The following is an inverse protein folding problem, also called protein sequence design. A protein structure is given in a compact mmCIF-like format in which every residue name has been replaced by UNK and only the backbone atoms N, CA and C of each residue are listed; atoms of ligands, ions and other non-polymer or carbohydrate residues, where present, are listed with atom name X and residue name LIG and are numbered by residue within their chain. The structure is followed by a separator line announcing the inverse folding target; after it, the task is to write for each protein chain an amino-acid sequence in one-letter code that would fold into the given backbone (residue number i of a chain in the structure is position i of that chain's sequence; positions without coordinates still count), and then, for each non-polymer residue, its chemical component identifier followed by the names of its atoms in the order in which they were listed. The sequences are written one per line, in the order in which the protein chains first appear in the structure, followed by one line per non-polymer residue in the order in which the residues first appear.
data_IF_278795386164
#
_entry.id   IF_278795386164
#
_cell.length_a   1.000
_cell.length_b   1.000
_cell.length_c   1.000
_cell.angle_alpha   90.00
_cell.angle_beta   90.00
_cell.angle_gamma   90.00
#
_symmetry.space_group_name_H-M   'P 1'
#
loop_
_entity.id
_entity.type
_entity.pdbx_description
1 polymer ?
#
# COMPACT_ATOMS: atom_id res chain seq x y z
N UNK A 1 1.98 -58.06 -42.03
CA UNK A 1 3.72 -57.46 -42.06
C UNK A 1 4.00 -56.43 -41.71
N UNK A 2 2.99 -55.10 -41.73
CA UNK A 2 3.01 -53.71 -41.11
C UNK A 2 3.65 -53.70 -39.78
N UNK A 3 3.16 -54.53 -38.57
CA UNK A 3 3.30 -54.11 -37.32
C UNK A 3 4.90 -54.77 -36.81
N UNK A 4 5.49 -55.73 -36.69
CA UNK A 4 7.03 -55.88 -36.69
C UNK A 4 8.05 -54.87 -36.93
N UNK A 5 7.34 -54.03 -38.28
CA UNK A 5 8.49 -53.20 -38.50
C UNK A 5 8.05 -51.91 -38.28
N UNK A 6 7.13 -51.83 -37.58
CA UNK A 6 6.86 -50.59 -36.86
C UNK A 6 7.62 -50.86 -35.09
N UNK A 7 7.45 -51.48 -34.44
CA UNK A 7 7.92 -52.14 -33.49
C UNK A 7 9.26 -52.54 -33.38
N UNK A 8 10.43 -52.15 -34.75
CA UNK A 8 11.72 -52.29 -34.46
C UNK A 8 12.04 -50.67 -34.88
N UNK A 9 11.26 -49.85 -35.88
CA UNK A 9 11.89 -48.57 -35.57
C UNK A 9 11.17 -47.89 -34.02
N UNK A 10 10.64 -48.15 -33.67
CA UNK A 10 10.37 -47.44 -32.11
C UNK A 10 11.55 -48.19 -31.23
N UNK A 11 11.85 -49.16 -31.40
CA UNK A 11 12.92 -49.76 -30.14
C UNK A 11 14.40 -49.26 -30.51
N UNK A 12 14.50 -49.09 -31.96
CA UNK A 12 15.77 -48.46 -32.76
C UNK A 12 15.65 -46.51 -32.39
N UNK A 13 14.78 -45.96 -32.29
CA UNK A 13 14.04 -44.77 -31.96
C UNK A 13 15.00 -44.87 -30.15
N UNK A 14 14.10 -45.29 -29.06
CA UNK A 14 14.18 -45.78 -28.03
C UNK A 14 15.73 -45.76 -27.99
N UNK A 15 16.98 -46.52 -27.99
CA UNK A 15 17.78 -46.76 -27.99
C UNK A 15 18.79 -46.15 -28.52
N UNK A 16 18.42 -45.11 -29.89
CA UNK A 16 18.93 -43.94 -29.83
C UNK A 16 19.17 -42.56 -29.10
N UNK A 17 17.52 -42.41 -28.75
CA UNK A 17 17.97 -41.31 -27.21
C UNK A 17 18.15 -42.07 -26.11
N UNK A 18 18.46 -43.44 -25.94
CA UNK A 18 19.17 -43.55 -24.48
C UNK A 18 20.39 -43.31 -24.87
N UNK A 19 21.21 -43.75 -25.89
CA UNK A 19 22.78 -43.05 -26.22
C UNK A 19 22.84 -42.10 -26.33
N UNK A 20 22.29 -40.97 -26.91
CA UNK A 20 22.30 -39.45 -26.90
C UNK A 20 22.29 -38.68 -25.41
N UNK A 21 21.31 -39.12 -24.50
CA UNK A 21 21.56 -39.04 -23.44
C UNK A 21 22.80 -39.51 -22.30
N UNK A 22 22.99 -40.85 -22.61
CA UNK A 22 24.40 -41.36 -21.78
C UNK A 22 25.56 -40.35 -22.47
N UNK A 23 25.43 -40.37 -23.92
CA UNK A 23 26.74 -39.13 -24.12
C UNK A 23 26.71 -37.91 -24.47
N UNK A 24 25.64 -37.22 -23.78
CA UNK A 24 25.33 -36.00 -23.15
C UNK A 24 25.40 -36.11 -21.62
N UNK A 25 25.89 -36.89 -20.78
CA UNK A 25 25.62 -37.21 -19.49
C UNK A 25 27.70 -37.42 -19.33
N UNK A 26 27.98 -38.07 -19.75
CA UNK A 26 29.84 -38.24 -20.58
C UNK A 26 30.50 -36.65 -20.60
N UNK A 27 29.51 -36.15 -21.83
CA UNK A 27 30.29 -34.52 -22.26
C UNK A 27 29.90 -33.69 -20.74
N UNK A 28 28.88 -33.80 -20.32
CA UNK A 28 28.72 -32.95 -18.83
C UNK A 28 29.60 -33.47 -17.41
N UNK A 29 30.12 -34.46 -17.23
CA UNK A 29 31.10 -34.67 -16.65
C UNK A 29 32.36 -34.39 -17.04
N UNK A 30 32.93 -34.80 -18.39
CA UNK A 30 33.92 -34.17 -18.88
C UNK A 30 34.25 -32.99 -18.85
N UNK A 31 33.26 -32.23 -18.54
CA UNK A 31 33.45 -30.67 -18.98
C UNK A 31 33.52 -30.41 -17.51
N UNK A 32 32.73 -30.89 -16.47
CA UNK A 32 33.31 -30.55 -14.89
C UNK A 32 34.46 -30.98 -14.96
N UNK A 33 35.05 -32.07 -14.96
CA UNK A 33 36.39 -32.32 -14.87
C UNK A 33 37.17 -31.48 -15.16
N UNK A 34 37.44 -31.03 -16.37
CA UNK A 34 37.94 -30.01 -17.16
C UNK A 34 38.36 -28.58 -16.49
N UNK A 35 37.30 -28.33 -16.23
CA UNK A 35 37.01 -26.90 -14.97
C UNK A 35 37.45 -27.02 -13.78
N UNK A 36 37.47 -28.24 -13.26
CA UNK A 36 37.85 -28.47 -11.70
C UNK A 36 39.63 -28.55 -11.72
N UNK A 37 40.26 -29.03 -12.90
CA UNK A 37 41.73 -29.45 -13.42
C UNK A 37 42.17 -27.86 -13.62
N UNK A 38 41.11 -27.30 -14.08
CA UNK A 38 42.21 -25.50 -15.14
C UNK A 38 41.67 -25.04 -13.64
N UNK A 39 41.28 -24.97 -12.78
CA UNK A 39 40.74 -23.61 -11.98
C UNK A 39 41.80 -24.50 -10.61
N UNK A 40 42.42 -26.18 -10.75
CA UNK A 40 43.25 -25.88 -9.76
C UNK A 40 44.38 -26.21 -9.86
N UNK A 41 44.67 -25.79 -10.87
CA UNK A 41 46.32 -25.47 -11.83
C UNK A 41 46.11 -23.99 -11.75
N UNK A 42 45.00 -23.29 -12.19
CA UNK A 42 45.12 -21.33 -11.50
C UNK A 42 45.04 -21.48 -10.38
N UNK A 43 44.75 -21.81 -9.06
CA UNK A 43 44.85 -21.88 -8.03
C UNK A 43 46.16 -21.89 -7.34
N UNK A 44 46.63 -22.77 -8.18
CA UNK A 44 48.23 -23.44 -7.90
C UNK A 44 48.90 -21.76 -8.01
N UNK A 45 49.29 -21.53 -9.35
CA UNK A 45 49.93 -20.51 -10.07
C UNK A 45 49.62 -19.41 -8.72
N UNK A 46 48.58 -18.62 -8.32
CA UNK A 46 47.93 -18.22 -7.71
C UNK A 46 48.53 -17.61 -6.23
N UNK A 47 48.41 -19.17 -6.04
CA UNK A 47 49.63 -19.43 -4.57
C UNK A 47 50.90 -18.76 -4.82
N UNK A 48 50.91 -19.35 -5.71
CA UNK A 48 52.82 -19.23 -6.07
C UNK A 48 53.27 -17.20 -5.98
N UNK A 49 52.49 -16.81 -6.78
CA UNK A 49 52.09 -15.11 -7.04
C UNK A 49 52.02 -14.19 -5.86
N UNK A 50 50.98 -15.08 -4.99
CA UNK A 50 50.57 -14.34 -3.86
C UNK A 50 51.65 -14.26 -2.87
N UNK A 51 53.03 -15.81 -3.08
CA UNK A 51 53.78 -15.83 -1.70
C UNK A 51 55.16 -15.15 -2.45
N UNK A 52 55.03 -15.04 -3.76
CA UNK A 52 56.28 -13.84 -4.15
C UNK A 52 56.09 -12.79 -3.68
N UNK A 53 54.61 -12.27 -3.63
CA UNK A 53 54.74 -10.94 -3.06
C UNK A 53 54.50 -10.66 -1.68
N UNK A 54 54.36 -11.82 -0.94
CA UNK A 54 54.18 -11.51 0.52
C UNK A 54 55.93 -11.68 1.31
N UNK A 55 56.43 -12.43 0.33
CA UNK A 55 58.24 -12.23 0.41
C UNK A 55 58.57 -10.75 0.45
N UNK A 56 58.28 -10.26 -0.98
CA UNK A 56 58.69 -8.84 -1.12
C UNK A 56 58.06 -7.89 -0.06
N UNK A 57 56.81 -7.80 0.25
CA UNK A 57 56.74 -7.39 1.41
C UNK A 57 56.98 -7.38 2.58
N UNK A 58 57.31 -8.79 2.97
CA UNK A 58 58.49 -8.88 4.53
C UNK A 58 59.73 -8.69 4.14
N UNK A 59 60.39 -7.92 3.23
CA UNK A 59 61.47 -7.06 3.52
C UNK A 59 61.05 -5.83 3.14
N UNK A 60 60.00 -4.78 2.40
CA UNK A 60 59.59 -3.42 2.14
C UNK A 60 58.10 -3.49 2.35
N UNK A 61 57.64 -3.31 3.19
CA UNK A 61 55.83 -3.47 3.45
C UNK A 61 55.35 -2.49 2.56
N UNK A 62 55.78 -1.55 2.61
CA UNK A 62 55.69 -0.20 1.46
C UNK A 62 55.98 -0.12 -0.25
N UNK A 63 56.55 -1.55 -0.31
CA UNK A 63 56.81 -1.25 -1.68
C UNK A 63 55.17 -2.09 -2.22
N UNK A 64 55.39 -0.96 -3.46
CA UNK A 64 54.01 -0.64 -3.91
C UNK A 64 53.91 -1.33 -4.83
N UNK A 65 54.85 -1.72 -5.68
CA UNK A 65 54.71 -2.88 -6.93
C UNK A 65 53.78 -3.89 -6.36
N UNK A 66 54.44 -4.65 -4.72
CA UNK A 66 54.28 -5.51 -4.73
C UNK A 66 52.61 -5.68 -4.12
N UNK A 67 52.25 -4.26 -3.14
CA UNK A 67 50.85 -3.91 -2.95
C UNK A 67 50.13 -4.04 -3.82
N UNK A 68 50.20 -3.54 -4.71
CA UNK A 68 49.68 -3.61 -6.27
C UNK A 68 49.41 -4.84 -7.02
N UNK A 69 50.40 -5.50 -7.18
CA UNK A 69 50.43 -6.97 -7.29
C UNK A 69 49.36 -7.73 -6.63
N UNK A 70 49.65 -7.76 -4.87
CA UNK A 70 49.02 -8.21 -4.63
C UNK A 70 47.28 -8.06 -4.55
N UNK A 71 47.41 -7.25 -4.00
CA UNK A 71 45.95 -6.37 -4.19
C UNK A 71 45.16 -6.69 -5.62
N UNK A 72 45.33 -6.85 -6.68
CA UNK A 72 44.68 -7.53 -7.90
C UNK A 72 45.00 -8.59 -8.27
N UNK A 73 45.84 -9.47 -7.72
CA UNK A 73 45.50 -11.22 -7.39
C UNK A 73 43.80 -10.83 -6.64
N UNK A 74 43.94 -10.18 -5.25
CA UNK A 74 42.94 -10.38 -4.05
C UNK A 74 41.67 -9.75 -4.61
N UNK A 75 41.70 -9.03 -5.24
CA UNK A 75 40.41 -8.28 -6.23
C UNK A 75 39.43 -8.91 -7.00
N UNK A 76 40.77 -9.94 -8.12
CA UNK A 76 40.17 -11.10 -8.41
C UNK A 76 39.46 -12.47 -7.99
N UNK A 77 40.15 -12.92 -7.21
CA UNK A 77 39.67 -13.30 -5.87
C UNK A 77 38.66 -13.30 -5.14
N UNK A 78 38.01 -11.77 -5.02
CA UNK A 78 37.11 -11.62 -4.34
C UNK A 78 36.96 -11.63 -2.76
N UNK A 79 38.31 -11.63 -2.27
CA UNK A 79 38.85 -11.45 -0.52
C UNK A 79 38.90 -10.27 -0.37
N UNK A 80 37.43 -9.81 -0.48
CA UNK A 80 37.06 -8.19 0.08
C UNK A 80 38.02 -7.62 1.35
N UNK A 81 38.31 -8.58 2.31
CA UNK A 81 38.94 -8.04 3.28
C UNK A 81 40.30 -7.57 3.44
N UNK A 82 41.36 -8.38 2.62
CA UNK A 82 42.44 -8.10 2.17
C UNK A 82 42.59 -6.96 0.82
N UNK A 83 41.96 -7.09 0.17
CA UNK A 83 41.35 -5.85 -0.99
C UNK A 83 41.38 -4.45 -0.01
N UNK A 84 40.66 -4.73 0.74
CA UNK A 84 39.92 -3.57 1.10
C UNK A 84 41.66 -2.42 2.38
N UNK A 85 42.40 -3.62 3.16
CA UNK A 85 43.84 -3.26 3.52
C UNK A 85 44.89 -3.02 2.93
N UNK A 86 45.32 -4.01 1.25
CA UNK A 86 45.93 -3.38 0.86
C UNK A 86 45.63 -1.71 -0.09
N UNK A 87 44.48 -1.58 -0.35
CA UNK A 87 44.32 -0.21 -0.90
C UNK A 87 44.11 0.53 -0.31
N UNK A 88 44.04 0.34 0.80
CA UNK A 88 43.72 1.92 1.97
C UNK A 88 45.50 1.98 2.40
N UNK A 89 46.15 0.96 2.57
CA UNK A 89 47.56 0.80 2.38
C UNK A 89 48.25 1.69 1.18
N UNK A 90 47.75 1.13 0.22
CA UNK A 90 48.20 2.01 -1.64
C UNK A 90 47.51 3.49 -1.32
N UNK A 91 46.34 3.99 -1.14
CA UNK A 91 46.15 5.25 -0.73
C UNK A 91 46.93 6.17 0.08
N UNK A 92 47.31 5.46 1.73
CA UNK A 92 48.13 6.24 2.25
C UNK A 92 49.39 6.50 1.65
N UNK A 93 49.68 5.75 0.73
CA UNK A 93 51.24 5.96 0.11
C UNK A 93 50.95 6.57 -0.98
N UNK A 94 49.93 6.83 -1.52
CA UNK A 94 50.17 8.14 -2.89
C UNK A 94 50.32 9.37 -2.69
N UNK A 95 50.66 9.65 -1.31
CA UNK A 95 51.01 11.44 -1.24
C UNK A 95 52.63 10.83 -1.52
N UNK A 96 53.37 10.22 -1.41
CA UNK A 96 54.75 9.86 -1.42
C UNK A 96 54.87 9.51 -3.16
N UNK A 97 54.41 8.37 -3.48
CA UNK A 97 54.44 7.75 -4.49
C UNK A 97 53.36 8.53 -5.63
N UNK A 98 54.28 9.43 -6.64
CA UNK A 98 53.19 9.46 -7.75
C UNK A 98 52.82 8.83 -9.37
N UNK A 99 52.99 7.18 -9.05
CA UNK A 99 53.21 6.21 -9.70
C UNK A 99 51.68 5.35 -9.48
N UNK A 100 50.97 5.80 -8.19
CA UNK A 100 50.04 5.17 -7.38
C UNK A 100 48.94 6.07 -8.27
N UNK A 101 47.95 5.68 -9.20
CA UNK A 101 46.57 5.88 -9.79
C UNK A 101 46.17 6.17 -8.82
N UNK A 102 45.38 7.21 -7.94
CA UNK A 102 44.74 7.45 -7.52
C UNK A 102 43.18 6.85 -7.19
N UNK A 103 42.94 7.37 -8.50
CA UNK A 103 41.04 7.20 -8.94
C UNK A 103 40.78 5.55 -8.91
N UNK A 104 41.67 4.14 -9.66
CA UNK A 104 41.95 3.14 -9.19
C UNK A 104 41.94 2.66 -7.87
N UNK A 105 43.25 3.44 -7.06
CA UNK A 105 43.13 2.57 -5.55
C UNK A 105 41.56 2.90 -5.01
N UNK A 106 41.33 4.00 -5.14
CA UNK A 106 39.83 4.62 -4.38
C UNK A 106 38.67 4.30 -5.12
N UNK A 107 38.73 3.58 -6.30
CA UNK A 107 37.54 2.71 -6.83
C UNK A 107 37.44 1.71 -6.15
N UNK A 108 38.95 0.72 -6.58
CA UNK A 108 38.72 -1.00 -6.11
C UNK A 108 39.11 -0.97 -4.81
N UNK A 109 39.14 0.11 -4.05
CA UNK A 109 39.26 0.18 -1.99
C UNK A 109 37.68 0.45 -1.94
N UNK A 110 36.95 1.32 -2.66
CA UNK A 110 35.47 1.57 -2.59
C UNK A 110 34.68 0.21 -3.06
N UNK A 111 34.45 -0.17 -3.87
CA UNK A 111 34.13 -1.23 -4.05
C UNK A 111 34.24 -2.70 -2.77
N UNK A 112 35.29 -2.73 -2.94
CA UNK A 112 35.82 -3.47 -1.59
C UNK A 112 34.90 -3.46 0.12
N UNK A 113 34.34 -2.14 0.22
CA UNK A 113 33.71 -1.14 1.37
C UNK A 113 32.55 -2.02 1.08
N UNK A 114 31.62 -1.63 -0.39
CA UNK A 114 30.53 -2.09 -0.57
C UNK A 114 30.12 -3.45 -0.42
N UNK A 115 31.15 -4.50 -0.47
CA UNK A 115 31.04 -6.08 -0.55
C UNK A 115 31.18 -6.18 0.65
N UNK A 116 31.67 -5.16 1.51
CA UNK A 116 32.16 -5.57 3.02
C UNK A 116 30.86 -5.11 4.07
N UNK A 117 30.12 -4.50 3.27
CA UNK A 117 28.34 -3.66 3.66
C UNK A 117 28.99 -2.80 4.53
N UNK A 118 30.42 -2.33 4.49
CA UNK A 118 30.67 -0.68 5.36
C UNK A 118 30.62 0.61 4.10
N UNK A 119 29.30 0.22 3.70
CA UNK A 119 28.55 1.38 3.21
C UNK A 119 28.58 3.21 2.91
N UNK A 120 29.59 3.94 4.47
CA UNK A 120 29.81 5.05 4.46
C UNK A 120 30.61 4.91 3.62
N UNK A 121 31.90 4.25 4.47
CA UNK A 121 33.55 4.21 3.91
C UNK A 121 33.42 3.94 2.35
N UNK A 122 32.22 3.05 2.52
CA UNK A 122 32.44 3.15 0.22
C UNK A 122 31.61 4.10 -0.35
N UNK A 123 31.04 5.06 0.19
CA UNK A 123 30.73 6.74 -0.29
C UNK A 123 31.79 7.13 -0.49
N UNK A 124 32.29 7.45 1.29
CA UNK A 124 33.56 8.38 1.18
C UNK A 124 34.60 7.90 -0.02
N UNK A 125 34.97 6.95 -0.18
CA UNK A 125 35.93 6.83 -0.85
C UNK A 125 35.85 6.57 -2.31
N UNK A 126 34.77 6.23 -2.99
CA UNK A 126 33.88 6.55 -3.79
C UNK A 126 33.82 7.64 -4.64
N UNK A 127 33.65 8.62 -3.88
CA UNK A 127 33.62 10.32 -3.96
C UNK A 127 34.58 10.48 -4.60
N UNK A 128 36.04 10.13 -3.97
CA UNK A 128 37.56 10.59 -4.51
C UNK A 128 37.42 9.99 -5.51
N UNK A 129 37.25 8.51 -6.14
CA UNK A 129 37.19 8.44 -7.08
C UNK A 129 36.51 8.84 -8.29
N UNK A 130 34.99 9.52 -8.26
CA UNK A 130 34.47 9.86 -8.82
C UNK A 130 34.92 11.78 -9.41
N UNK A 131 35.68 12.28 -8.43
CA UNK A 131 36.32 13.21 -8.56
C UNK A 131 37.42 13.76 -9.62
N UNK A 132 38.00 12.05 -9.35
CA UNK A 132 39.21 12.00 -10.54
C UNK A 132 38.91 11.50 -11.65
N UNK A 133 37.59 10.99 -12.34
CA UNK A 133 36.87 10.12 -13.11
C UNK A 133 35.67 10.11 -13.05
N UNK A 134 34.82 11.47 -13.41
CA UNK A 134 33.67 11.42 -13.44
C UNK A 134 32.52 10.66 -13.93
N UNK A 135 32.79 9.95 -15.23
CA UNK A 135 31.89 9.21 -15.99
C UNK A 135 32.66 7.29 -16.04
N UNK A 136 33.63 6.99 -14.49
CA UNK A 136 33.40 5.40 -14.35
C UNK A 136 32.55 5.32 -14.15
N UNK A 137 31.80 3.93 -15.15
CA UNK A 137 31.07 3.03 -15.23
C UNK A 137 30.93 2.29 -13.35
N UNK A 138 32.14 1.36 -13.04
CA UNK A 138 32.00 1.07 -12.34
C UNK A 138 31.99 1.67 -10.98
N UNK A 139 32.79 2.49 -10.78
CA UNK A 139 32.54 3.75 -9.17
C UNK A 139 31.22 4.78 -9.31
N UNK A 140 30.61 4.67 -10.23
CA UNK A 140 29.11 5.47 -10.50
C UNK A 140 28.09 4.59 -10.10
N UNK A 141 27.92 2.82 -10.44
CA UNK A 141 27.29 2.13 -10.34
C UNK A 141 27.44 1.61 -8.62
N UNK A 142 28.95 1.43 -8.28
CA UNK A 142 28.71 0.93 -6.98
C UNK A 142 28.75 1.96 -5.75
N UNK A 143 28.62 3.34 -6.24
CA UNK A 143 28.36 4.52 -5.75
C UNK A 143 26.80 4.75 -5.59
N UNK A 144 26.37 4.35 -6.31
CA UNK A 144 24.64 4.32 -6.50
C UNK A 144 24.38 2.96 -5.67
N UNK A 145 24.50 2.10 -5.56
CA UNK A 145 24.45 1.23 -5.10
C UNK A 145 24.20 1.43 -3.55
N UNK A 146 26.01 1.80 -3.22
CA UNK A 146 26.10 2.26 -1.74
C UNK A 146 24.96 3.09 -0.99
N UNK A 147 24.60 4.66 -2.05
CA UNK A 147 23.70 5.18 -1.88
C UNK A 147 22.49 4.75 -1.50
N UNK A 148 21.81 3.63 -2.47
CA UNK A 148 20.84 2.99 -2.09
C UNK A 148 20.77 1.98 -0.86
N UNK A 149 21.87 1.55 -0.26
CA UNK A 149 21.58 0.62 0.48
C UNK A 149 21.48 1.60 2.24
N UNK A 150 21.75 2.87 2.12
CA UNK A 150 21.85 4.08 2.90
C UNK A 150 20.51 4.54 2.60
N UNK A 151 19.70 4.58 2.19
CA UNK A 151 18.35 4.90 1.28
C UNK A 151 18.24 6.11 0.82
N UNK A 152 19.66 6.80 0.85
CA UNK A 152 19.58 8.41 -0.21
C UNK A 152 19.36 8.25 -1.73
N UNK A 153 17.89 7.71 -1.93
CA UNK A 153 17.39 7.62 -3.48
C UNK A 153 17.98 8.41 -4.41
N UNK A 154 17.86 9.65 -4.08
CA UNK A 154 18.35 10.67 -4.91
C UNK A 154 19.05 10.72 -5.31
N UNK A 155 20.21 10.65 -4.70
CA UNK A 155 22.32 10.22 -5.13
C UNK A 155 21.85 8.94 -5.46
N UNK A 156 21.73 8.06 -5.40
CA UNK A 156 21.77 6.76 -6.22
C UNK A 156 21.17 6.99 -7.74
N UNK A 157 19.92 7.60 -7.75
CA UNK A 157 19.36 7.90 -9.09
C UNK A 157 19.94 8.54 -10.10
N UNK A 158 21.00 9.68 -9.26
CA UNK A 158 22.40 10.38 -9.99
C UNK A 158 23.10 9.49 -10.19
N UNK A 159 23.84 8.53 -9.63
CA UNK A 159 24.72 8.03 -10.25
C UNK A 159 24.30 6.89 -10.79
N UNK A 160 23.00 6.18 -11.18
CA UNK A 160 22.58 5.11 -11.49
C UNK A 160 22.45 5.69 -13.07
N UNK A 161 22.11 7.04 -13.24
CA UNK A 161 21.64 7.86 -14.55
C UNK A 161 22.96 7.67 -15.18
N UNK A 162 24.50 7.76 -14.80
CA UNK A 162 25.49 8.24 -15.39
C UNK A 162 25.72 6.53 -15.90
N UNK A 163 25.61 5.76 -15.25
CA UNK A 163 25.63 4.37 -15.56
C UNK A 163 24.72 4.13 -16.62
N UNK A 164 23.58 4.50 -16.85
CA UNK A 164 22.43 4.02 -17.87
C UNK A 164 23.01 4.57 -19.24
N UNK A 165 23.50 6.05 -19.15
CA UNK A 165 24.19 6.43 -20.62
C UNK A 165 25.07 5.59 -21.06
N UNK A 166 26.17 5.04 -19.89
CA UNK A 166 27.04 3.86 -20.79
C UNK A 166 26.57 2.97 -21.06
N UNK A 167 25.78 2.20 -20.43
CA UNK A 167 25.04 0.71 -20.56
C UNK A 167 23.55 0.95 -20.33
N UNK A 168 22.98 1.10 -21.59
CA UNK A 168 21.75 1.71 -21.39
C UNK A 168 20.78 0.01 -21.18
N UNK A 169 21.10 -1.12 -21.85
CA UNK A 169 20.58 -1.98 -21.81
C UNK A 169 20.82 -2.85 -20.17
N UNK A 170 21.64 -2.06 -19.84
CA UNK A 170 22.10 -3.37 -18.19
C UNK A 170 21.05 -3.35 -17.22
N UNK A 171 20.06 -4.86 -16.73
CA UNK A 171 19.22 -4.64 -16.34
C UNK A 171 19.33 -4.56 -15.10
N UNK A 172 20.34 -4.67 -14.12
CA UNK A 172 20.48 -4.12 -12.98
C UNK A 172 20.55 -2.72 -12.97
N UNK A 173 21.50 -2.15 -13.48
CA UNK A 173 21.04 -0.71 -13.73
C UNK A 173 19.33 -0.31 -13.68
N UNK A 174 18.95 -0.73 -14.43
CA UNK A 174 17.39 -0.22 -14.58
C UNK A 174 16.51 -0.45 -13.66
N UNK A 175 16.82 -1.78 -13.13
CA UNK A 175 16.23 -2.24 -11.82
C UNK A 175 16.21 -1.25 -10.62
N UNK A 176 17.70 -0.95 -10.71
CA UNK A 176 17.94 -0.19 -9.36
C UNK A 176 17.31 1.09 -9.42
N UNK A 177 17.55 1.68 -10.89
CA UNK A 177 17.05 3.48 -11.14
C UNK A 177 15.65 3.13 -10.95
N UNK A 178 15.21 2.18 -11.71
CA UNK A 178 13.60 2.52 -11.38
C UNK A 178 12.86 2.22 -10.05
N UNK A 179 13.79 1.27 -9.15
CA UNK A 179 13.27 1.42 -7.44
C UNK A 179 13.58 2.50 -6.81
N UNK A 180 15.31 3.14 -7.49
CA UNK A 180 14.90 4.56 -6.97
C UNK A 180 14.32 5.67 -6.90
N UNK A 181 14.16 5.96 -8.18
CA UNK A 181 12.99 6.64 -8.60
C UNK A 181 11.30 6.27 -8.40
N UNK A 182 10.71 5.61 -7.87
CA UNK A 182 10.11 4.65 -7.12
C UNK A 182 10.17 5.63 -5.80
N UNK A 183 10.92 5.02 -4.95
CA UNK A 183 11.47 5.21 -3.63
C UNK A 183 10.99 6.75 -3.56
N UNK A 184 11.49 7.81 -4.94
CA UNK A 184 11.90 9.60 -4.32
C UNK A 184 10.10 9.75 -5.19
N UNK A 185 9.18 8.84 -5.55
CA UNK A 185 7.61 9.22 -5.69
C UNK A 185 7.99 9.87 -7.27
N UNK A 186 8.64 9.91 -7.67
CA UNK A 186 8.80 10.15 -9.01
C UNK A 186 8.20 8.67 -10.01
N UNK A 187 7.17 8.70 -10.01
CA UNK A 187 6.48 7.75 -10.48
C UNK A 187 6.77 7.06 -11.78
N UNK A 188 6.17 8.37 -12.97
CA UNK A 188 6.12 8.07 -14.23
C UNK A 188 7.43 7.97 -14.92
N UNK A 189 8.41 8.50 -13.88
CA UNK A 189 10.06 8.58 -14.67
C UNK A 189 10.42 6.93 -14.25
N UNK A 190 9.63 6.54 -13.12
CA UNK A 190 10.08 4.89 -12.91
C UNK A 190 9.86 4.16 -13.49
N UNK A 191 8.47 4.16 -14.32
CA UNK A 191 8.00 2.88 -15.16
C UNK A 191 8.82 2.48 -16.28
N UNK A 192 9.36 3.24 -16.91
CA UNK A 192 10.04 2.99 -18.24
C UNK A 192 11.45 2.00 -18.31
N UNK A 193 11.81 2.27 -16.59
CA UNK A 193 12.96 1.74 -16.09
C UNK A 193 12.63 0.26 -15.55
N UNK A 194 11.27 0.06 -14.60
CA UNK A 194 10.59 -0.56 -14.30
C UNK A 194 10.09 -1.79 -15.50
N UNK A 195 9.87 -1.44 -16.46
CA UNK A 195 9.52 -2.12 -17.83
C UNK A 195 10.48 -2.61 -18.38
N UNK A 196 11.61 -2.29 -18.56
CA UNK A 196 12.63 -2.92 -18.98
C UNK A 196 13.36 -4.06 -17.89
N UNK A 197 13.38 -3.67 -16.90
CA UNK A 197 13.73 -4.47 -15.84
C UNK A 197 12.84 -5.92 -15.94
N UNK A 198 11.31 -5.64 -16.09
CA UNK A 198 10.44 -6.89 -16.04
C UNK A 198 10.42 -7.89 -17.39
N UNK A 199 10.96 -7.00 -18.91
CA UNK A 199 10.86 -7.43 -20.02
C UNK A 199 12.38 -8.52 -19.91
N UNK A 200 13.06 -8.26 -18.97
CA UNK A 200 14.10 -9.39 -18.56
C UNK A 200 14.00 -10.46 -17.21
N UNK A 201 13.15 -10.17 -16.36
CA UNK A 201 12.83 -10.84 -15.53
C UNK A 201 11.05 -10.66 -14.95
N UNK A 202 10.15 -11.45 -16.19
CA UNK A 202 8.94 -10.95 -16.19
C UNK A 202 7.93 -11.72 -15.08
N UNK A 203 8.71 -12.62 -14.11
CA UNK A 203 8.18 -13.03 -13.37
C UNK A 203 8.80 -12.59 -11.68
N UNK A 204 9.65 -11.67 -11.78
CA UNK A 204 9.88 -11.07 -10.39
C UNK A 204 8.85 -10.11 -9.85
N UNK A 205 8.02 -10.80 -8.97
CA UNK A 205 6.93 -10.03 -8.24
C UNK A 205 7.05 -8.80 -7.30
N UNK A 206 8.14 -8.64 -7.01
CA UNK A 206 8.69 -7.41 -6.38
C UNK A 206 8.58 -6.13 -7.29
N UNK A 207 8.90 -6.26 -8.57
CA UNK A 207 9.14 -5.56 -9.28
C UNK A 207 7.53 -5.27 -9.79
N UNK A 208 6.85 -6.18 -10.15
CA UNK A 208 5.46 -6.39 -10.99
C UNK A 208 4.57 -5.05 -9.50
N UNK A 209 5.46 -5.76 -8.35
CA UNK A 209 4.26 -4.73 -7.37
C UNK A 209 4.66 -3.05 -7.39
N UNK A 210 5.97 -3.54 -7.43
CA UNK A 210 6.01 -1.86 -7.70
C UNK A 210 6.08 -0.70 -8.84
N UNK A 211 5.95 -1.57 -10.13
CA UNK A 211 5.11 -1.40 -11.31
C UNK A 211 3.63 -1.05 -11.01
N UNK A 212 2.83 -1.44 -10.25
CA UNK A 212 1.60 -1.19 -10.17
C UNK A 212 1.35 -0.12 -9.40
N UNK A 213 1.93 -0.27 -8.40
CA UNK A 213 1.96 1.21 -7.19
C UNK A 213 2.47 2.49 -8.03
N UNK A 214 3.44 2.73 -9.23
CA UNK A 214 3.64 3.39 -10.21
C UNK A 214 3.00 3.82 -10.74
N UNK A 215 2.14 2.66 -11.15
CA UNK A 215 0.86 3.16 -12.55
C UNK A 215 -0.33 3.58 -11.53
N UNK A 216 -0.61 3.04 -10.34
CA UNK A 216 -1.76 3.70 -9.98
C UNK A 216 -1.58 5.29 -9.59
N UNK A 217 0.23 5.48 -8.74
CA UNK A 217 -0.05 7.27 -8.57
C UNK A 217 0.07 8.10 -10.14
N UNK A 218 0.65 7.56 -11.35
CA UNK A 218 0.60 7.56 -12.10
C UNK A 218 -0.59 8.11 -12.89
N UNK A 219 -1.83 7.34 -11.96
CA UNK A 219 -3.02 7.86 -13.16
C UNK A 219 -3.68 6.72 -13.36
N UNK A 220 -2.84 5.82 -13.84
CA UNK A 220 -3.11 4.63 -14.94
C UNK A 220 -4.13 3.57 -14.29
N UNK A 221 -4.61 3.77 -13.63
CA UNK A 221 -5.77 2.50 -12.44
C UNK A 221 -5.57 1.48 -12.97
N UNK A 222 -6.64 1.65 -14.13
CA UNK A 222 -7.33 0.17 -14.78
C UNK A 222 -5.77 -0.67 -14.78
N UNK A 223 -4.72 -0.63 -15.61
CA UNK A 223 -3.30 -1.27 -15.53
C UNK A 223 -2.88 -1.55 -14.56
N UNK A 224 -2.55 -0.68 -13.35
CA UNK A 224 -2.56 -1.28 -12.39
C UNK A 224 -3.66 -2.02 -11.70
N UNK A 225 -4.75 -1.93 -11.47
CA UNK A 225 -5.68 -3.02 -10.93
C UNK A 225 -5.12 -4.24 -12.05
N UNK A 226 -5.02 -4.77 -12.92
CA UNK A 226 -4.81 -5.63 -13.47
C UNK A 226 -3.63 -6.51 -13.18
N UNK A 227 -2.64 -5.81 -12.81
CA UNK A 227 -1.48 -6.33 -12.21
C UNK A 227 -1.71 -6.47 -10.46
N UNK A 228 -2.13 -5.81 -9.86
CA UNK A 228 -2.83 -5.91 -8.47
C UNK A 228 -3.32 -7.46 -8.17
N UNK A 229 -4.82 -7.64 -9.13
CA UNK A 229 -5.62 -8.71 -9.27
C UNK A 229 -4.39 -10.49 -9.48
N UNK A 230 -3.48 -9.74 -10.31
CA UNK A 230 -2.69 -10.96 -10.70
C UNK A 230 -1.55 -11.37 -9.25
N UNK A 231 -1.39 -10.28 -8.73
CA UNK A 231 -0.54 -10.53 -7.45
C UNK A 231 -1.37 -11.11 -6.24
N UNK A 232 -2.67 -10.75 -6.20
CA UNK A 232 -3.77 -11.76 -4.84
C UNK A 232 -3.04 -13.04 -4.22
N UNK A 233 -2.78 -13.60 -5.01
CA UNK A 233 -2.17 -14.87 -4.46
C UNK A 233 -1.03 -15.30 -3.95
N UNK A 234 0.23 -14.56 -4.05
CA UNK A 234 1.33 -14.21 -4.17
C UNK A 234 1.65 -14.03 -2.11
N UNK A 235 2.46 -15.03 -1.67
CA UNK A 235 2.41 -14.69 -0.03
C UNK A 235 2.63 -13.44 0.25
N UNK A 236 3.69 -13.14 -0.12
CA UNK A 236 4.45 -11.78 -0.01
C UNK A 236 3.69 -10.46 -0.17
N UNK A 237 3.61 -10.29 -1.55
CA UNK A 237 2.83 -9.18 -2.30
C UNK A 237 1.49 -9.36 -2.21
N UNK A 238 0.64 -10.61 -1.97
CA UNK A 238 -0.55 -10.85 -1.97
C UNK A 238 -1.52 -9.66 -1.19
N UNK A 239 -1.68 -9.64 0.26
CA UNK A 239 -1.88 -9.26 1.06
C UNK A 239 -2.01 -7.70 0.93
N UNK A 240 -0.57 -7.02 0.28
CA UNK A 240 -0.88 -5.58 -0.29
C UNK A 240 -1.35 -4.90 -1.48
N UNK A 241 -1.24 -6.11 -2.25
CA UNK A 241 -1.81 -5.65 -3.49
C UNK A 241 -3.32 -5.85 -3.46
N UNK A 242 -3.74 -6.70 -2.48
CA UNK A 242 -5.18 -6.42 -2.23
C UNK A 242 -5.86 -4.99 -1.85
N UNK A 243 -4.73 -4.86 -0.58
CA UNK A 243 -4.79 -3.57 -0.31
C UNK A 243 -5.21 -2.64 -1.25
N UNK A 244 -4.06 -2.33 -1.92
CA UNK A 244 -3.93 -1.12 -3.19
C UNK A 244 -5.05 -1.83 -4.00
N UNK A 245 -5.89 -2.81 -4.47
CA UNK A 245 -6.35 -2.93 -5.44
C UNK A 245 -7.91 -2.60 -4.49
N UNK A 246 -8.35 -2.82 -3.32
CA UNK A 246 -9.36 -2.46 -2.29
C UNK A 246 -9.47 -0.83 -2.61
N UNK A 247 -8.05 0.01 -2.05
CA UNK A 247 -8.32 1.48 -2.16
C UNK A 247 -8.51 1.96 -3.59
N UNK A 248 -8.63 1.39 -4.17
CA UNK A 248 -8.74 1.87 -5.71
C UNK A 248 -10.02 1.44 -6.17
N UNK A 249 -10.89 0.54 -5.34
CA UNK A 249 -12.20 0.46 -5.75
C UNK A 249 -12.96 1.42 -4.62
N UNK A 250 -12.41 1.55 -3.24
CA UNK A 250 -13.24 3.06 -2.54
C UNK A 250 -13.38 4.06 -3.53
N UNK A 251 -12.41 4.40 -4.08
CA UNK A 251 -11.78 5.51 -4.59
C UNK A 251 -13.27 5.99 -6.05
N UNK A 252 -13.61 4.68 -6.12
CA UNK A 252 -14.27 5.05 -7.12
C UNK A 252 -15.88 4.15 -7.23
N UNK A 253 -15.68 4.32 -5.72
CA UNK A 253 -17.55 3.74 -4.58
C UNK A 253 -17.95 2.63 -4.92
N UNK A 254 -16.83 1.93 -5.40
CA UNK A 254 -17.06 0.34 -5.55
C UNK A 254 -16.72 -0.76 -4.69
N UNK A 255 -17.77 0.19 -3.70
CA UNK A 255 -17.28 -0.46 -2.21
C UNK A 255 -17.62 -2.19 -2.19
N UNK A 256 -18.39 -2.96 -3.07
CA UNK A 256 -18.57 -4.26 -3.14
C UNK A 256 -17.47 -5.09 -3.37
N UNK A 257 -16.74 -4.62 -4.73
CA UNK A 257 -15.36 -4.77 -5.46
C UNK A 257 -14.62 -4.79 -4.41
N UNK A 258 -14.19 -3.27 -3.31
CA UNK A 258 -13.21 -3.19 -2.53
C UNK A 258 -13.54 -4.59 -1.30
N UNK A 259 -14.54 -5.01 -0.92
CA UNK A 259 -14.86 -5.43 0.11
C UNK A 259 -14.42 -6.89 -0.25
N UNK A 260 -14.31 -7.11 -1.95
CA UNK A 260 -13.95 -8.79 -2.12
C UNK A 260 -12.33 -8.57 -2.05
N UNK A 261 -12.01 -7.66 -2.33
CA UNK A 261 -9.99 -7.36 -2.34
C UNK A 261 -9.87 -7.63 -0.93
N UNK A 262 -10.55 -6.95 0.23
CA UNK A 262 -9.90 -7.01 1.89
C UNK A 262 -10.85 -8.34 2.00
N UNK A 263 -11.44 -8.97 1.98
CA UNK A 263 -11.94 -10.35 2.14
C UNK A 263 -10.71 -11.57 1.84
N UNK A 264 -10.40 -11.38 0.81
CA UNK A 264 -9.16 -12.44 -0.18
C UNK A 264 -8.14 -12.04 0.94
N UNK A 265 -7.34 -10.76 1.06
CA UNK A 265 -6.08 -10.47 2.03
C UNK A 265 -6.06 -11.05 3.32
N UNK A 266 -7.62 -11.01 3.80
CA UNK A 266 -7.86 -11.43 5.26
C UNK A 266 -7.67 -13.00 4.87
N UNK A 267 -7.73 -13.47 4.51
CA UNK A 267 -7.72 -15.40 4.34
C UNK A 267 -6.14 -15.35 3.66
N UNK A 268 -5.13 -14.63 3.32
CA UNK A 268 -3.85 -15.14 3.54
C UNK A 268 -3.43 -15.55 4.50
N UNK A 269 -2.17 -16.10 4.83
CA UNK A 269 -1.28 -16.38 6.08
C UNK A 269 -0.21 -15.34 5.99
N UNK A 270 0.41 -15.64 7.44
CA UNK A 270 1.39 -14.13 7.33
C UNK A 270 1.40 -13.26 6.89
N UNK A 271 0.35 -12.17 6.82
CA UNK A 271 -0.13 -10.88 6.45
C UNK A 271 0.61 -10.10 7.74
N UNK A 272 0.89 -9.16 8.03
CA UNK A 272 2.37 -8.17 9.07
C UNK A 272 0.53 -7.68 9.45
N UNK A 273 0.96 -7.79 10.50
CA UNK A 273 0.17 -6.98 11.74
C UNK A 273 -0.50 -5.43 11.04
N UNK A 274 0.18 -4.56 10.98
CA UNK A 274 -0.20 -3.25 10.33
C UNK A 274 -0.98 -3.30 9.00
N UNK A 275 -0.31 -4.56 8.06
CA UNK A 275 -1.41 -4.53 6.95
C UNK A 275 -2.50 -5.12 7.40
N UNK A 276 -2.61 -6.07 7.74
CA UNK A 276 -3.92 -6.68 8.57
C UNK A 276 -5.01 -6.20 9.36
N UNK A 277 -4.30 -4.99 10.11
CA UNK A 277 -5.11 -3.79 10.48
C UNK A 277 -5.96 -2.54 9.68
N UNK A 278 -5.07 -2.24 8.66
CA UNK A 278 -5.58 -1.31 7.75
C UNK A 278 -6.80 -2.22 6.80
N UNK A 279 -6.17 -3.60 6.26
CA UNK A 279 -7.39 -3.96 5.88
C UNK A 279 -8.45 -4.30 6.77
N UNK A 280 -8.49 -4.71 7.92
CA UNK A 280 -9.66 -5.02 8.47
C UNK A 280 -10.21 -3.53 8.59
N UNK A 281 -9.92 -2.41 8.86
CA UNK A 281 -10.07 -0.70 9.28
C UNK A 281 -11.07 -0.95 8.28
N UNK A 282 -10.21 -0.55 6.83
CA UNK A 282 -11.02 -0.27 5.42
C UNK A 282 -12.34 -1.29 4.60
N UNK A 283 -12.34 -2.95 5.69
CA UNK A 283 -12.98 -3.46 5.18
C UNK A 283 -14.32 -2.99 5.84
N UNK A 284 -14.06 -2.75 7.29
CA UNK A 284 -15.30 -2.04 7.91
C UNK A 284 -15.85 -1.24 7.15
N UNK A 285 -15.07 -0.19 6.92
CA UNK A 285 -15.98 0.78 6.49
C UNK A 285 -16.40 1.05 5.23
N UNK A 286 -16.04 0.03 4.09
CA UNK A 286 -17.02 -0.40 2.93
C UNK A 286 -17.88 -0.98 3.81
N UNK A 287 -17.89 -2.21 3.92
CA UNK A 287 -19.53 -2.22 4.48
C UNK A 287 -20.37 -1.59 5.23
N UNK A 288 -19.80 -0.53 6.23
CA UNK A 288 -20.85 0.52 6.78
C UNK A 288 -21.28 1.24 5.71
N UNK A 289 -20.37 1.62 4.69
CA UNK A 289 -20.83 2.25 3.16
C UNK A 289 -21.64 2.09 2.30
N UNK A 290 -21.95 0.68 2.76
CA UNK A 290 -22.66 -0.22 1.74
C UNK A 290 -23.85 -0.39 2.71
N UNK A 291 -24.02 0.05 3.75
CA UNK A 291 -25.23 -0.31 4.76
C UNK A 291 -25.32 -1.47 5.37
N UNK A 292 -24.21 -2.25 5.46
CA UNK A 292 -24.09 -3.32 6.09
C UNK A 292 -23.57 -3.30 7.66
N UNK A 293 -23.79 -3.01 8.52
CA UNK A 293 -23.70 -2.04 10.15
C UNK A 293 -23.53 -3.02 10.48
N UNK A 294 -24.21 -4.71 10.33
CA UNK A 294 -23.50 -5.56 11.43
C UNK A 294 -22.52 -6.27 11.23
N UNK A 295 -21.73 -6.39 9.86
CA UNK A 295 -20.33 -6.73 9.65
C UNK A 295 -19.64 -6.41 9.63
N UNK A 296 -19.70 -4.80 9.67
CA UNK A 296 -18.75 -3.93 9.80
C UNK A 296 -18.19 -3.45 11.30
N UNK A 297 -19.78 -3.72 11.93
CA UNK A 297 -19.15 -3.51 13.44
C UNK A 297 -18.51 -4.68 14.10
N UNK A 298 -18.66 -6.02 13.77
CA UNK A 298 -17.69 -7.29 14.00
C UNK A 298 -16.23 -7.22 13.76
N UNK A 299 -16.36 -5.89 12.43
CA UNK A 299 -14.68 -5.73 12.11
C UNK A 299 -14.41 -5.03 13.12
N UNK A 300 -14.77 -3.84 13.61
CA UNK A 300 -14.23 -2.61 14.32
C UNK A 300 -14.17 -3.15 15.71
N UNK A 301 -14.89 -4.21 16.13
CA UNK A 301 -14.96 -4.53 17.63
C UNK A 301 -13.45 -5.78 17.56
N UNK A 302 -13.27 -6.38 16.34
CA UNK A 302 -11.75 -7.00 16.47
C UNK A 302 -10.96 -6.34 16.59
N UNK A 303 -10.63 -4.93 15.73
CA UNK A 303 -9.90 -4.41 16.12
C UNK A 303 -9.60 -3.75 17.40
N UNK A 304 -10.78 -2.81 17.92
CA UNK A 304 -10.90 -2.46 19.30
C UNK A 304 -10.17 -3.48 20.21
N UNK A 305 -10.43 -4.59 20.32
CA UNK A 305 -10.06 -5.82 21.10
C UNK A 305 -8.38 -6.31 20.94
N UNK A 306 -7.85 -5.84 19.54
CA UNK A 306 -6.31 -6.50 19.45
C UNK A 306 -5.30 -4.90 19.65
N UNK A 307 -6.22 -3.70 18.99
CA UNK A 307 -5.59 -2.49 19.63
C UNK A 307 -6.84 -0.89 19.72
N UNK A 308 -6.93 -0.94 21.10
CA UNK A 308 -8.02 -0.44 21.29
C UNK A 308 -7.76 1.45 21.19
N UNK A 309 -6.87 1.59 20.83
CA UNK A 309 -6.37 2.74 20.26
C UNK A 309 -6.36 3.08 18.72
N UNK A 310 -6.64 2.34 18.15
CA UNK A 310 -6.61 2.34 16.18
C UNK A 310 -7.34 3.52 15.98
N UNK A 311 -6.25 4.57 15.45
CA UNK A 311 -7.55 5.06 14.87
C UNK A 311 -8.57 5.98 15.67
N UNK A 312 -9.82 5.95 14.94
CA UNK A 312 -11.03 6.57 15.47
C UNK A 312 -11.79 5.13 15.74
N UNK A 313 -11.21 4.04 15.85
CA UNK A 313 -12.48 2.90 16.17
C UNK A 313 -13.06 2.82 17.27
N UNK A 314 -13.21 3.44 18.25
CA UNK A 314 -13.61 3.52 19.43
C UNK A 314 -15.06 4.32 19.04
N UNK A 315 -14.89 5.41 19.07
CA UNK A 315 -15.78 6.20 18.38
C UNK A 315 -17.18 5.79 17.29
N UNK A 316 -16.38 5.29 16.21
CA UNK A 316 -17.08 4.06 15.25
C UNK A 316 -17.72 3.60 16.01
N UNK A 317 -17.62 2.33 17.03
CA UNK A 317 -17.98 1.13 17.90
C UNK A 317 -19.10 1.44 18.19
N UNK A 318 -19.06 2.65 19.20
CA UNK A 318 -20.35 3.40 20.13
C UNK A 318 -21.10 3.65 19.29
N UNK A 319 -21.12 4.65 17.81
CA UNK A 319 -21.64 5.26 16.96
C UNK A 319 -22.85 4.06 16.34
N UNK A 320 -22.14 2.96 15.56
CA UNK A 320 -22.42 2.03 14.85
C UNK A 320 -23.49 1.11 15.71
N UNK A 321 -22.92 0.63 17.30
CA UNK A 321 -23.33 -0.57 18.00
C UNK A 321 -25.15 0.35 18.26
N UNK A 322 -25.13 1.36 18.73
CA UNK A 322 -26.18 2.35 18.59
C UNK A 322 -27.19 2.15 17.49
N UNK A 323 -26.59 2.54 16.22
CA UNK A 323 -27.48 2.11 15.15
C UNK A 323 -27.91 0.83 15.07
N UNK A 324 -26.94 -0.41 14.83
CA UNK A 324 -27.25 -1.67 14.52
C UNK A 324 -28.27 -2.01 15.79
N UNK A 325 -28.60 -1.60 17.24
CA UNK A 325 -29.72 -1.94 17.94
C UNK A 325 -30.88 -1.18 18.41
N UNK A 326 -30.92 -0.39 16.62
CA UNK A 326 -32.28 0.79 16.65
C UNK A 326 -32.01 0.53 15.19
N UNK A 327 -33.09 -0.40 14.68
CA UNK A 327 -33.21 -0.21 13.04
C UNK A 327 -33.83 0.87 12.11
N UNK A 328 -34.63 1.43 12.75
CA UNK A 328 -35.67 2.48 12.75
C UNK A 328 -34.45 3.59 12.66
N UNK A 329 -33.70 4.16 13.43
CA UNK A 329 -32.41 4.59 13.56
C UNK A 329 -31.61 4.41 11.89
N UNK A 330 -31.28 3.48 11.51
CA UNK A 330 -30.39 3.21 10.89
C UNK A 330 -31.51 3.47 9.42
N UNK A 331 -32.65 3.38 9.39
CA UNK A 331 -33.44 4.30 8.40
C UNK A 331 -33.61 5.45 8.29
N UNK A 332 -33.83 6.11 9.48
CA UNK A 332 -33.78 7.89 9.56
C UNK A 332 -32.47 8.07 9.10
N UNK A 333 -31.42 7.56 9.49
CA UNK A 333 -30.06 8.23 8.95
C UNK A 333 -29.45 8.13 7.20
N UNK A 334 -29.78 6.71 6.71
CA UNK A 334 -28.75 5.76 6.07
C UNK A 334 -30.08 6.00 4.67
N UNK A 335 -31.10 5.65 5.10
CA UNK A 335 -31.88 4.89 4.03
C UNK A 335 -32.52 5.68 2.70
N UNK A 336 -33.10 5.82 1.70
CA UNK A 336 -33.65 6.43 0.73
C UNK A 336 -34.47 7.31 1.46
N UNK A 337 -34.99 8.36 0.47
CA UNK A 337 -35.84 9.28 0.76
C UNK A 337 -37.33 9.20 1.04
N UNK A 338 -37.55 7.91 -0.11
CA UNK A 338 -38.75 7.33 0.54
C UNK A 338 -39.54 6.47 1.44
N UNK A 339 -38.02 5.64 2.19
CA UNK A 339 -37.89 5.37 3.54
C UNK A 339 -38.34 5.96 4.64
N UNK A 340 -37.39 7.12 4.22
CA UNK A 340 -37.35 7.90 5.43
C UNK A 340 -38.53 8.77 5.60
N UNK A 341 -39.43 9.33 4.63
CA UNK A 341 -40.82 10.04 4.46
C UNK A 341 -41.62 8.54 5.39
N UNK A 342 -42.16 7.88 4.50
CA UNK A 342 -42.42 6.16 5.52
C UNK A 342 -42.30 6.12 6.90
N UNK A 343 -41.14 6.41 7.23
CA UNK A 343 -40.61 6.61 8.76
C UNK A 343 -40.99 6.71 10.09
N UNK A 344 -40.78 8.74 8.95
CA UNK A 344 -41.78 9.70 9.91
C UNK A 344 -43.21 9.98 9.90
N UNK A 345 -43.58 9.75 9.05
CA UNK A 345 -45.35 9.47 9.35
C UNK A 345 -45.27 8.56 10.47
N UNK A 346 -45.04 7.44 10.18
CA UNK A 346 -44.96 6.26 11.41
C UNK A 346 -44.63 7.12 12.73
N UNK A 347 -43.56 7.83 12.49
CA UNK A 347 -42.94 8.55 13.95
C UNK A 347 -44.43 9.70 14.55
N UNK A 348 -44.99 10.25 13.66
CA UNK A 348 -46.13 10.90 14.07
C UNK A 348 -47.00 10.03 14.64
N UNK A 349 -48.02 8.97 13.98
CA UNK A 349 -48.65 7.90 14.67
C UNK A 349 -48.33 7.34 16.12
N UNK A 350 -47.08 7.21 16.23
CA UNK A 350 -46.45 6.87 17.57
C UNK A 350 -46.32 8.25 18.73
N UNK A 351 -45.93 9.06 18.03
CA UNK A 351 -45.93 10.60 18.65
C UNK A 351 -47.45 10.44 19.78
N UNK A 352 -48.06 10.58 18.66
CA UNK A 352 -49.45 10.93 18.99
C UNK A 352 -50.34 9.73 19.67
N UNK A 353 -50.36 9.13 21.08
CA UNK A 353 -50.70 8.18 21.17
C UNK A 353 -52.16 7.94 21.13
N UNK A 354 -53.18 7.18 20.97
CA UNK A 354 -54.39 7.39 21.05
C UNK A 354 -55.28 8.34 20.08
N UNK A 355 -54.76 9.28 19.61
CA UNK A 355 -55.17 10.20 18.56
C UNK A 355 -55.22 10.15 16.98
N UNK A 356 -56.27 10.11 16.33
CA UNK A 356 -56.13 9.94 14.56
C UNK A 356 -55.38 11.04 14.33
N UNK A 357 -54.64 10.50 13.14
CA UNK A 357 -53.59 11.79 12.55
C UNK A 357 -53.78 11.02 11.00
N UNK A 358 -54.27 12.89 10.19
CA UNK A 358 -54.54 12.41 8.88
C UNK A 358 -53.03 13.39 8.52
N UNK A 359 -52.27 12.89 7.77
CA UNK A 359 -51.27 14.10 6.61
C UNK A 359 -51.84 14.92 5.87
N UNK A 360 -51.68 15.27 6.03
CA UNK A 360 -52.40 17.14 5.06
C UNK A 360 -50.88 16.86 3.59
N UNK A 361 -50.25 17.64 3.94
CA UNK A 361 -48.61 17.79 3.33
C UNK A 361 -47.64 16.98 3.74
N UNK A 362 -46.74 17.17 2.72
CA UNK A 362 -45.63 16.43 3.19
C UNK A 362 -44.52 17.42 1.75
N UNK A 363 -43.68 17.77 2.07
CA UNK A 363 -42.17 18.81 1.56
C UNK A 363 -40.96 17.94 1.86
N UNK A 364 -40.64 17.72 0.95
CA UNK A 364 -38.91 17.31 0.88
C UNK A 364 -38.47 18.21 0.23
N UNK A 365 -37.08 18.45 1.49
CA UNK A 365 -35.79 19.30 0.84
C UNK A 365 -34.62 18.42 0.95
N UNK A 366 -33.34 18.87 0.71
CA UNK A 366 -32.29 18.17 0.70
C UNK A 366 -31.86 17.33 1.78
N UNK A 367 -32.19 18.10 3.04
CA UNK A 367 -31.89 17.55 4.35
C UNK A 367 -32.50 17.33 5.28
N UNK A 368 -33.77 18.10 4.95
CA UNK A 368 -35.35 18.09 6.24
C UNK A 368 -35.98 17.28 5.11
N UNK A 369 -37.55 16.68 5.77
CA UNK A 369 -38.28 16.61 5.56
C UNK A 369 -39.68 17.39 6.67
N UNK A 370 -40.61 18.10 5.93
CA UNK A 370 -41.64 18.72 6.56
C UNK A 370 -42.73 18.02 6.49
N UNK A 371 -43.54 17.90 7.24
CA UNK A 371 -44.84 16.85 7.38
C UNK A 371 -45.77 18.13 8.26
N UNK A 372 -47.26 18.33 7.45
CA UNK A 372 -48.44 18.96 7.99
C UNK A 372 -49.36 17.75 8.33
N UNK A 373 -49.85 17.64 9.28
CA UNK A 373 -50.92 16.92 9.80
C UNK A 373 -51.82 17.53 10.84
N UNK A 374 -53.01 17.24 10.95
CA UNK A 374 -54.15 17.34 11.84
C UNK A 374 -53.98 15.52 12.61
N UNK A 375 -54.26 16.44 14.22
CA UNK A 375 -54.47 15.15 15.04
C UNK A 375 -55.52 15.51 15.43
N UNK A 376 -56.58 14.62 15.70
CA UNK A 376 -57.53 14.50 16.44
C UNK A 376 -57.80 13.77 17.46
N UNK A 377 -57.87 14.14 18.85
CA UNK A 377 -58.24 13.10 19.69
C UNK A 377 -59.50 13.46 20.38
N UNK A 378 -60.43 12.39 21.99
CA UNK A 378 -61.60 12.71 22.06
C UNK A 378 -61.72 13.98 22.95
N UNK A 379 -60.44 14.89 23.23
CA UNK A 379 -60.59 15.80 23.98
C UNK A 379 -60.16 17.23 23.39
N UNK A 380 -59.36 16.76 22.18
CA UNK A 380 -58.90 18.26 21.52
C UNK A 380 -58.35 18.11 20.05
N UNK A 381 -58.56 19.04 19.34
CA UNK A 381 -58.07 19.07 17.81
C UNK A 381 -57.09 19.89 17.41
N UNK A 382 -56.37 19.67 17.01
CA UNK A 382 -54.88 20.52 16.60
C UNK A 382 -53.99 20.44 15.38
N UNK A 383 -53.58 21.31 14.16
CA UNK A 383 -52.98 21.35 13.48
C UNK A 383 -51.73 21.36 13.82
N UNK A 384 -51.19 20.78 13.08
CA UNK A 384 -49.41 20.49 13.81
C UNK A 384 -48.37 20.19 12.69
N UNK A 385 -47.25 21.13 12.71
CA UNK A 385 -46.19 20.78 11.81
C UNK A 385 -44.79 20.23 12.13
N UNK A 386 -44.48 19.27 11.20
CA UNK A 386 -43.17 18.48 11.88
C UNK A 386 -42.04 18.78 10.81
N UNK A 387 -41.02 19.25 11.65
CA UNK A 387 -39.79 18.99 10.43
C UNK A 387 -38.52 17.78 10.70
N UNK A 388 -38.62 17.09 10.35
CA UNK A 388 -37.36 16.27 10.74
C UNK A 388 -36.07 16.72 10.00
N UNK A 389 -34.81 16.64 10.71
CA UNK A 389 -33.54 17.34 10.37
C UNK A 389 -33.07 15.48 9.93
N UNK A 390 -32.35 15.76 8.76
CA UNK A 390 -31.63 14.12 8.35
C UNK A 390 -29.62 14.22 9.15
N UNK A 391 -29.66 14.91 10.11
CA UNK A 391 -28.30 15.69 10.46
C UNK A 391 -27.52 14.74 11.83
N UNK A 392 -26.59 14.71 12.10
CA UNK A 392 -25.93 14.48 13.30
C UNK A 392 -25.21 15.35 13.99
N UNK A 393 -25.18 17.06 13.62
CA UNK A 393 -24.81 18.34 13.95
C UNK A 393 -25.54 19.13 14.68
N UNK A 394 -25.22 20.14 15.45
CA UNK A 394 -25.72 21.21 15.96
C UNK A 394 -26.62 22.09 14.90
N UNK A 395 -27.81 22.36 15.54
CA UNK A 395 -28.93 23.14 14.38
C UNK A 395 -28.88 24.06 14.97
N UNK A 396 -28.51 25.42 14.20
CA UNK A 396 -28.71 26.71 14.47
C UNK A 396 -30.22 27.23 14.49
N UNK A 397 -30.16 28.57 15.58
CA UNK A 397 -31.92 28.68 15.82
C UNK A 397 -32.28 29.61 14.56
N UNK A 398 -31.04 30.19 13.23
CA UNK A 398 -31.58 30.36 12.05
C UNK A 398 -32.71 28.99 11.66
N UNK A 399 -32.59 28.17 11.51
CA UNK A 399 -33.15 27.06 10.98
C UNK A 399 -34.88 26.82 11.63
N UNK A 400 -34.75 27.14 13.20
CA UNK A 400 -36.07 27.23 14.22
C UNK A 400 -36.44 28.24 14.00
N UNK A 401 -36.00 29.47 13.76
CA UNK A 401 -37.06 30.96 12.98
C UNK A 401 -37.39 30.45 11.51
N UNK A 402 -36.65 30.05 11.20
CA UNK A 402 -37.56 29.82 9.14
C UNK A 402 -38.78 28.83 9.74
N UNK A 403 -38.10 27.47 10.30
CA UNK A 403 -39.62 26.85 10.48
C UNK A 403 -40.65 27.78 11.16
N UNK A 404 -39.96 28.30 12.20
CA UNK A 404 -41.37 28.79 12.99
C UNK A 404 -42.04 30.01 12.25
N UNK A 405 -41.74 30.70 11.13
CA UNK A 405 -42.60 31.33 10.33
C UNK A 405 -43.42 30.83 9.33
N UNK A 406 -42.80 29.36 8.65
CA UNK A 406 -43.07 28.73 7.72
C UNK A 406 -45.15 28.17 8.33
N UNK A 407 -44.43 27.37 9.80
CA UNK A 407 -45.67 27.27 10.42
C UNK A 407 -46.48 28.29 10.69
N UNK A 408 -46.41 29.42 11.11
CA UNK A 408 -47.38 30.61 11.19
C UNK A 408 -48.29 30.67 9.77
N UNK A 409 -47.46 30.26 8.27
CA UNK A 409 -48.09 30.74 7.54
C UNK A 409 -49.05 29.67 6.99
N UNK A 410 -48.80 28.38 7.48
CA UNK A 410 -49.41 27.16 7.41
C UNK A 410 -50.93 26.96 8.23
N UNK A 411 -50.59 28.11 9.37
CA UNK A 411 -51.60 28.04 10.18
C UNK A 411 -51.33 26.84 11.49
N UNK A 412 -50.42 26.13 11.93
CA UNK A 412 -50.70 25.45 12.52
C UNK A 412 -50.44 25.62 14.01
N UNK A 413 -50.90 25.09 15.22
CA UNK A 413 -50.94 25.17 16.23
C UNK A 413 -49.79 24.83 16.90
N UNK A 414 -48.92 23.95 16.35
CA UNK A 414 -47.74 23.46 17.35
C UNK A 414 -46.72 23.06 16.29
N UNK A 415 -45.84 23.50 16.04
CA UNK A 415 -44.38 22.85 15.69
C UNK A 415 -43.60 21.89 16.57
N UNK A 416 -42.88 20.58 15.66
CA UNK A 416 -41.76 20.09 16.43
C UNK A 416 -40.82 19.65 15.17
N UNK A 417 -39.19 20.00 15.99
CA UNK A 417 -38.30 20.40 15.15
C UNK A 417 -37.31 19.17 15.33
N UNK A 418 -37.20 18.00 14.84
CA UNK A 418 -36.75 16.61 14.93
C UNK A 418 -35.52 16.26 14.98
N UNK A 419 -34.37 16.07 15.37
CA UNK A 419 -32.79 15.89 15.18
C UNK A 419 -32.89 14.71 15.89
N UNK A 420 -31.20 13.81 14.89
CA UNK A 420 -30.55 13.24 15.64
C UNK A 420 -29.08 13.38 16.47
N UNK A 421 -28.91 14.88 15.77
CA UNK A 421 -28.23 15.78 16.67
C UNK A 421 -28.94 16.49 17.82
N UNK A 422 -28.18 18.02 17.93
CA UNK A 422 -28.85 18.65 19.13
C UNK A 422 -29.25 20.04 18.62
N UNK A 423 -29.93 20.85 19.12
CA UNK A 423 -30.05 22.22 19.26
C UNK A 423 -29.51 23.08 20.13
N UNK A 424 -28.66 23.79 19.13
CA UNK A 424 -28.27 25.81 19.67
C UNK A 424 -28.62 26.02 21.73
N UNK A 425 -27.91 26.72 22.16
CA UNK A 425 -28.31 27.54 23.21
C UNK A 425 -29.76 27.97 23.10
N UNK A 426 -29.02 29.02 21.65
CA UNK A 426 -30.27 30.08 20.94
C UNK A 426 -31.12 29.55 19.94
N UNK A 427 -31.17 28.45 19.89
CA UNK A 427 -32.56 27.59 19.39
C UNK A 427 -33.47 27.39 20.66
N UNK A 428 -32.84 26.69 21.54
CA UNK A 428 -33.53 26.42 22.78
C UNK A 428 -33.99 27.64 23.37
N UNK A 429 -33.25 29.19 23.85
CA UNK A 429 -33.75 30.17 24.18
C UNK A 429 -34.88 31.00 23.30
N UNK A 430 -34.79 30.71 22.29
CA UNK A 430 -35.94 30.79 20.50
C UNK A 430 -37.50 30.44 21.22
N UNK A 431 -37.02 28.78 21.57
CA UNK A 431 -38.83 28.43 21.55
C UNK A 431 -39.04 28.24 23.13
N UNK A 432 -38.50 29.14 24.16
CA UNK A 432 -39.41 28.97 24.92
C UNK A 432 -40.36 29.88 24.83
N UNK A 433 -41.72 29.92 25.38
CA UNK A 433 -42.63 30.51 25.65
C UNK A 433 -43.63 30.44 23.79
N UNK A 434 -43.16 29.96 22.88
CA UNK A 434 -43.64 29.32 22.06
C UNK A 434 -44.05 28.01 21.56
N UNK A 435 -44.77 27.86 20.46
CA UNK A 435 -45.41 26.24 20.60
C UNK A 435 -44.97 25.27 19.58
N UNK A 436 -43.35 25.49 19.79
CA UNK A 436 -42.16 24.57 19.28
C UNK A 436 -41.63 23.84 19.99
N UNK A 437 -41.91 22.86 20.15
CA UNK A 437 -40.84 21.44 20.98
C UNK A 437 -39.88 21.13 19.54
N UNK A 438 -38.90 21.30 20.94
CA UNK A 438 -37.49 20.98 20.02
C UNK A 438 -36.94 19.04 20.49
N UNK A 439 -37.09 18.34 19.45
CA UNK A 439 -37.15 16.78 20.07
C UNK A 439 -35.27 16.51 19.52
N UNK A 440 -34.42 15.88 20.35
CA UNK A 440 -33.50 15.70 20.00
C UNK A 440 -32.89 14.17 20.31
N UNK A 441 -31.82 14.12 19.95
CA UNK A 441 -31.51 12.50 19.99
C UNK A 441 -32.40 11.86 20.90
N UNK A 442 -32.07 11.56 22.31
CA UNK A 442 -32.42 10.42 23.26
C UNK A 442 -33.76 10.49 23.26
N UNK A 443 -35.07 11.58 22.80
CA UNK A 443 -36.32 11.25 22.53
C UNK A 443 -36.68 10.65 21.65
N UNK A 444 -35.85 11.22 20.50
CA UNK A 444 -35.93 10.49 19.12
C UNK A 444 -36.04 9.07 19.16
N UNK A 445 -34.81 8.86 19.54
CA UNK A 445 -34.24 7.04 19.69
C UNK A 445 -35.37 6.48 20.35
N UNK A 446 -35.64 7.18 21.61
CA UNK A 446 -37.08 6.53 22.27
C UNK A 446 -38.10 5.94 21.97
N UNK A 447 -38.23 7.01 20.51
CA UNK A 447 -39.74 7.52 19.94
C UNK A 447 -39.67 6.00 18.95
N UNK A 448 -38.26 6.21 18.31
CA UNK A 448 -38.11 5.24 16.79
C UNK A 448 -37.80 4.08 17.16
N UNK A 449 -37.60 3.69 18.64
CA UNK A 449 -37.47 2.14 19.38
C UNK A 449 -39.28 1.44 19.04
N UNK A 450 -40.11 2.19 19.38
CA UNK A 450 -41.88 1.98 19.37
C UNK A 450 -42.72 2.22 18.18
N UNK A 451 -41.63 2.49 17.19
CA UNK A 451 -41.94 1.74 16.12
C UNK A 451 -41.85 0.52 15.51
N UNK A 452 -42.96 -0.39 15.04
CA UNK A 452 -43.03 -1.17 14.79
C UNK A 452 -42.96 -1.28 12.55
N UNK A 453 -41.53 -1.65 12.27
CA UNK A 453 -41.98 -1.42 11.04
C UNK A 453 -42.09 -2.77 10.22
N UNK A 454 -42.79 -3.94 10.65
CA UNK A 454 -43.54 -4.98 10.21
C UNK A 454 -45.14 -4.79 10.36
N UNK A 455 -45.52 -3.73 9.60
CA UNK A 455 -46.80 -3.06 9.71
C UNK A 455 -47.25 -3.25 8.26
#
# INVERSE_FOLDING_TARGET
MLIPVLLAITVAVVLITIILFFNGLKRKSNASKSERVASSVQKKGMTAVIKEYEKRLAHDPHNVEALSGLGDVYYNDQNWERVWNIYKTLYDLSSAHTEIVIADVTRRWGIAAFFLKKYDDAINVLLLSVKKVPDSYETNYYLGCSFLEKQVYEKAAYCLKKCKIIAPENTDVNKHLGFCLFKNQKYRDSLPYLKKALDVEPENKELLYDMAVAMSEAGMGDKALKIFVHLRPDPVFGAQSCLEAGKMHERVKDFQAAITDYEIAAKLENVPEQIALQIKYRCANCYISSNNIPKGLVLLKQIQSMHPAYKDVDSLVARFQELNQNQNLQVYLMSGTSDFVALCRKFITVFFKNAFVKIEDVSVAAESIEIICDVESNKWEAKNMFRFYRTQTVIGDIYVREFHAKMRDAKCDNGYCVTMGTFSDSSHKYTEGRPIDLIEKDALCAALKKINMLG
#
